data_IF_398654921793
#
_entry.id   IF_398654921793
#
_cell.length_a   1.000
_cell.length_b   1.000
_cell.length_c   1.000
_cell.angle_alpha   90.00
_cell.angle_beta   90.00
_cell.angle_gamma   90.00
#
_symmetry.space_group_name_H-M   'P 1'
#
loop_
_entity.id
_entity.type
_entity.pdbx_description
1 polymer ?
#
# COMPACT_ATOMS: atom_id res chain seq x y z
N UNK A 1 -7.34 18.18 -24.37
CA UNK A 1 -6.78 18.12 -23.33
C UNK A 1 -8.26 17.21 -22.93
N UNK A 2 -8.28 16.04 -22.41
CA UNK A 2 -8.88 15.13 -21.74
C UNK A 2 -9.27 15.46 -20.50
N UNK A 3 -10.68 15.94 -20.32
CA UNK A 3 -11.42 16.60 -19.22
C UNK A 3 -11.51 15.00 -18.28
N UNK A 4 -10.86 14.78 -17.20
CA UNK A 4 -10.84 13.74 -16.36
C UNK A 4 -12.33 14.24 -15.65
N UNK A 5 -13.26 13.34 -15.29
CA UNK A 5 -14.27 13.77 -14.67
C UNK A 5 -14.08 13.87 -13.13
N UNK A 6 -14.47 15.23 -12.44
CA UNK A 6 -14.36 16.02 -11.18
C UNK A 6 -14.83 14.69 -10.12
N UNK A 7 -14.27 14.61 -8.74
CA UNK A 7 -15.04 13.11 -8.45
C UNK A 7 -16.33 13.88 -7.25
N UNK A 8 -16.98 12.82 -7.69
CA UNK A 8 -18.38 13.57 -6.42
C UNK A 8 -18.99 12.55 -5.11
N UNK A 9 -18.91 12.98 -4.57
CA UNK A 9 -19.33 11.41 -3.41
C UNK A 9 -20.33 11.61 -3.48
N UNK A 10 -21.18 12.10 -3.69
CA UNK A 10 -23.01 11.54 -3.97
C UNK A 10 -22.95 10.11 -4.91
N UNK A 11 -22.24 10.64 -6.48
CA UNK A 11 -22.00 9.83 -7.18
C UNK A 11 -21.33 8.75 -7.08
N UNK A 12 -20.25 8.56 -6.29
CA UNK A 12 -19.29 7.77 -5.76
C UNK A 12 -19.80 6.62 -4.48
N UNK A 13 -21.07 6.86 -3.62
CA UNK A 13 -22.23 6.60 -2.67
C UNK A 13 -23.43 5.90 -3.61
N UNK A 14 -23.50 6.58 -4.58
CA UNK A 14 -24.45 5.83 -5.62
C UNK A 14 -23.99 4.66 -6.34
N UNK A 15 -22.97 5.02 -6.98
CA UNK A 15 -22.41 3.54 -7.68
C UNK A 15 -21.91 3.13 -6.72
N UNK A 16 -21.88 2.74 -5.08
CA UNK A 16 -21.49 1.44 -4.37
C UNK A 16 -22.88 0.95 -3.76
N UNK A 17 -24.17 1.84 -3.67
CA UNK A 17 -25.12 0.81 -3.36
C UNK A 17 -25.76 0.73 -4.27
N UNK A 18 -25.62 0.88 -5.67
CA UNK A 18 -25.91 0.17 -6.90
C UNK A 18 -25.35 -1.58 -7.32
N UNK A 19 -24.82 -1.38 -6.57
CA UNK A 19 -23.76 -3.01 -6.30
C UNK A 19 -24.33 -3.84 -5.28
N UNK A 20 -24.97 -3.66 -3.94
CA UNK A 20 -25.59 -3.84 -3.34
C UNK A 20 -27.10 -4.26 -2.71
N UNK A 21 -27.56 -4.85 -1.91
CA UNK A 21 -29.01 -5.12 -1.37
C UNK A 21 -29.35 -4.09 -0.45
N UNK A 22 -27.99 -3.57 0.22
CA UNK A 22 -28.41 -2.82 1.47
C UNK A 22 -28.85 -1.15 0.56
N UNK A 23 -29.48 -0.75 1.39
CA UNK A 23 -29.41 0.91 1.44
C UNK A 23 -28.70 2.37 1.97
N UNK A 24 -28.15 3.10 1.83
CA UNK A 24 -27.70 3.71 2.60
C UNK A 24 -28.52 4.26 3.73
N UNK A 25 -29.90 4.23 3.63
CA UNK A 25 -30.33 4.84 5.35
C UNK A 25 -30.13 3.17 6.36
N UNK A 26 -30.38 2.09 5.49
CA UNK A 26 -29.96 1.15 6.11
C UNK A 26 -28.71 1.20 7.07
N UNK A 27 -27.57 1.48 6.33
CA UNK A 27 -26.14 1.33 6.45
C UNK A 27 -26.08 2.54 7.87
N UNK A 28 -26.72 3.87 7.73
CA UNK A 28 -26.62 4.58 8.56
C UNK A 28 -27.43 4.84 9.74
N UNK A 29 -28.32 3.91 9.64
CA UNK A 29 -29.50 3.67 10.93
C UNK A 29 -28.95 2.73 11.70
N UNK A 30 -28.42 1.80 10.65
CA UNK A 30 -27.25 0.96 11.69
C UNK A 30 -25.89 1.19 12.21
N UNK A 31 -25.10 2.10 11.67
CA UNK A 31 -24.21 2.52 11.86
C UNK A 31 -24.83 3.38 13.51
N UNK A 32 -25.77 4.27 13.23
CA UNK A 32 -26.31 4.95 14.57
C UNK A 32 -26.46 3.98 15.77
N UNK A 33 -27.33 2.56 15.63
CA UNK A 33 -27.45 1.62 16.41
C UNK A 33 -26.30 1.51 16.99
N UNK A 34 -24.86 1.16 16.35
CA UNK A 34 -24.14 0.70 17.23
C UNK A 34 -23.25 1.56 17.89
N UNK A 35 -22.95 2.72 16.86
CA UNK A 35 -22.53 3.61 17.84
C UNK A 35 -22.78 5.13 18.55
N UNK A 36 -24.31 5.11 18.34
CA UNK A 36 -24.86 6.66 18.24
C UNK A 36 -24.85 8.03 17.79
N UNK A 37 -24.84 9.04 18.12
CA UNK A 37 -24.72 10.08 17.67
C UNK A 37 -24.92 10.38 15.81
N UNK A 38 -24.19 11.28 15.33
CA UNK A 38 -24.11 11.62 14.40
C UNK A 38 -23.31 10.49 12.83
N UNK A 39 -23.89 10.15 11.66
CA UNK A 39 -23.23 9.83 10.71
C UNK A 39 -23.20 10.59 9.64
N UNK A 40 -21.86 10.82 9.33
CA UNK A 40 -21.16 11.59 8.21
C UNK A 40 -20.10 10.64 7.22
N UNK A 41 -20.82 10.36 6.21
CA UNK A 41 -20.01 10.19 4.46
C UNK A 41 -18.58 10.52 5.35
N UNK A 42 -17.23 9.44 5.10
CA UNK A 42 -15.80 10.25 4.72
C UNK A 42 -15.71 10.91 3.14
N UNK A 43 -15.09 11.93 3.13
CA UNK A 43 -15.19 12.52 2.01
C UNK A 43 -14.76 12.19 0.69
N UNK A 44 -13.56 11.24 0.87
CA UNK A 44 -13.39 10.25 -0.63
C UNK A 44 -14.02 8.43 -0.17
N UNK A 45 -14.77 7.97 -1.29
CA UNK A 45 -15.36 6.62 -1.03
C UNK A 45 -14.84 6.08 -1.60
N UNK A 46 -14.49 4.58 -1.89
CA UNK A 46 -13.84 4.08 -2.44
C UNK A 46 -14.86 2.68 -3.34
N UNK A 47 -15.02 2.41 -4.41
CA UNK A 47 -16.33 1.77 -5.33
C UNK A 47 -16.82 0.60 -4.24
N UNK A 48 -15.76 0.23 -3.74
CA UNK A 48 -16.03 -1.36 -3.28
C UNK A 48 -16.22 -1.11 -1.45
N UNK A 49 -16.30 0.09 -1.07
CA UNK A 49 -16.77 0.27 0.24
C UNK A 49 -17.52 1.81 0.58
N UNK A 50 -18.51 1.35 1.57
CA UNK A 50 -19.23 2.74 1.77
C UNK A 50 -18.78 2.79 3.56
N UNK A 51 -18.00 4.03 3.94
CA UNK A 51 -17.40 4.36 4.86
C UNK A 51 -18.20 5.63 5.53
N UNK A 52 -18.13 6.20 7.06
CA UNK A 52 -18.95 7.20 7.61
C UNK A 52 -18.19 7.09 9.20
N UNK A 53 -17.99 8.58 9.59
CA UNK A 53 -17.31 8.69 10.64
C UNK A 53 -18.81 9.21 11.44
N UNK A 54 -19.11 8.56 12.52
CA UNK A 54 -19.91 8.31 13.36
C UNK A 54 -19.28 8.15 15.21
N UNK A 55 -20.41 8.36 15.71
CA UNK A 55 -20.29 8.67 17.33
C UNK A 55 -20.79 10.45 17.72
N UNK A 56 -20.82 10.99 19.07
CA UNK A 56 -20.96 12.25 19.05
C UNK A 56 -20.26 13.61 18.65
N UNK A 57 -18.78 13.10 18.74
CA UNK A 57 -17.45 13.43 18.33
C UNK A 57 -16.87 12.95 16.87
N UNK A 58 -17.71 11.88 16.22
CA UNK A 58 -16.74 11.36 15.46
C UNK A 58 -15.59 10.97 15.38
N UNK A 59 -15.78 9.76 17.10
CA UNK A 59 -14.22 9.27 17.36
C UNK A 59 -14.33 7.27 16.70
N UNK A 60 -16.14 7.36 15.64
CA UNK A 60 -16.05 6.07 15.03
C UNK A 60 -15.87 6.15 13.54
N UNK A 61 -15.19 5.40 13.13
CA UNK A 61 -15.15 4.82 11.58
C UNK A 61 -15.80 3.94 11.36
N UNK A 62 -16.80 3.47 10.63
CA UNK A 62 -17.74 2.65 9.86
C UNK A 62 -17.58 2.11 8.55
N UNK A 63 -17.07 0.89 8.05
CA UNK A 63 -17.19 0.58 6.83
C UNK A 63 -18.17 -0.65 6.56
N UNK A 64 -18.09 -0.29 5.05
CA UNK A 64 -19.42 -1.67 4.77
C UNK A 64 -18.61 -2.64 3.53
N UNK A 65 -18.68 -3.40 3.42
CA UNK A 65 -17.99 -4.06 2.08
C UNK A 65 -19.29 -4.44 1.69
N UNK A 66 -19.31 -3.95 -0.23
CA UNK A 66 -20.30 -4.40 -0.73
C UNK A 66 -20.88 -5.99 -1.42
N UNK A 67 -19.94 -6.50 -0.40
CA UNK A 67 -20.34 -8.02 -0.37
C UNK A 67 -21.82 -8.44 -0.16
N UNK A 68 -22.65 -9.75 -0.43
CA UNK A 68 -23.87 -10.41 0.41
C UNK A 68 -23.17 -11.72 1.11
N UNK A 69 -23.40 -11.57 2.26
CA UNK A 69 -24.15 -10.45 3.10
C UNK A 69 -22.84 -9.27 3.44
N UNK A 70 -23.59 -8.26 3.99
CA UNK A 70 -22.66 -6.98 3.94
C UNK A 70 -22.50 -7.46 5.53
N UNK A 71 -20.98 -7.16 5.44
CA UNK A 71 -20.46 -7.17 6.42
C UNK A 71 -20.03 -5.50 7.04
N UNK A 72 -19.99 -5.20 8.33
CA UNK A 72 -20.02 -3.64 8.80
C UNK A 72 -18.49 -3.92 9.73
N UNK A 73 -17.73 -3.46 9.55
CA UNK A 73 -16.64 -3.18 10.17
C UNK A 73 -16.68 -1.90 11.42
N UNK A 74 -16.38 -2.00 12.56
CA UNK A 74 -16.32 -0.58 13.28
C UNK A 74 -14.87 -0.95 14.03
N UNK A 75 -14.29 0.63 13.90
CA UNK A 75 -13.47 0.79 14.82
C UNK A 75 -13.11 2.28 14.99
N UNK A 76 -12.67 2.33 16.25
CA UNK A 76 -12.23 3.84 17.07
C UNK A 76 -11.23 4.07 16.16
N UNK A 77 -11.77 5.87 15.37
CA UNK A 77 -11.10 6.55 14.39
C UNK A 77 -9.32 6.66 15.18
N UNK A 78 -8.74 6.44 14.34
CA UNK A 78 -6.76 6.97 14.68
C UNK A 78 -7.12 8.35 14.81
N UNK A 79 -6.51 9.08 15.79
CA UNK A 79 -6.27 10.43 15.94
C UNK A 79 -5.31 10.97 14.65
N UNK A 80 -5.76 12.10 13.72
CA UNK A 80 -4.76 12.93 12.73
C UNK A 80 -5.70 13.09 12.08
N UNK A 81 -4.56 13.18 10.44
CA UNK A 81 -5.22 13.10 9.43
C UNK A 81 -4.48 12.07 8.28
N UNK A 82 -5.00 11.71 7.23
CA UNK A 82 -4.05 11.10 6.07
C UNK A 82 -3.31 11.63 5.93
N UNK A 83 -1.61 10.75 5.25
CA UNK A 83 -0.52 11.67 5.08
C UNK A 83 -0.74 11.96 3.68
N UNK A 84 -1.99 12.07 2.80
CA UNK A 84 -1.96 12.38 1.82
C UNK A 84 -2.67 13.83 1.71
N UNK A 85 -4.17 13.74 2.59
CA UNK A 85 -4.36 15.49 3.24
C UNK A 85 -3.41 16.60 3.68
N UNK A 86 -2.30 15.75 4.62
CA UNK A 86 -1.12 16.36 5.01
C UNK A 86 -0.29 17.12 3.96
N UNK A 87 0.18 16.13 3.11
CA UNK A 87 0.74 16.64 1.70
C UNK A 87 -0.49 17.58 0.81
N UNK A 88 -1.37 17.56 0.12
CA UNK A 88 -2.00 18.67 -0.26
C UNK A 88 -2.39 19.39 0.59
N UNK A 89 -2.19 19.68 2.06
CA UNK A 89 -2.09 20.89 2.24
C UNK A 89 -1.13 21.80 2.66
N UNK A 90 0.12 20.65 3.01
CA UNK A 90 1.62 21.33 3.37
C UNK A 90 2.22 21.43 2.40
N UNK A 91 2.25 20.47 1.49
CA UNK A 91 3.76 20.02 0.83
C UNK A 91 4.13 20.65 -0.32
N UNK A 92 3.94 21.77 -0.49
CA UNK A 92 4.16 22.99 -1.27
C UNK A 92 4.77 24.16 -0.40
N UNK A 93 6.41 24.51 -0.82
CA UNK A 93 7.03 24.39 -1.95
C UNK A 93 7.61 22.75 -1.52
N UNK A 94 7.77 21.79 -2.06
CA UNK A 94 8.15 20.48 -1.82
C UNK A 94 9.44 20.45 -0.99
N UNK A 95 10.48 21.34 -1.44
CA UNK A 95 11.82 20.96 -0.79
C UNK A 95 12.16 22.67 0.07
N UNK A 96 11.18 23.03 0.68
CA UNK A 96 11.71 23.95 1.92
C UNK A 96 11.97 22.94 2.70
N UNK A 97 12.69 23.61 3.79
CA UNK A 97 12.80 23.01 5.27
C UNK A 97 12.31 22.59 6.26
N UNK A 98 10.57 22.83 6.05
CA UNK A 98 9.69 22.77 6.88
C UNK A 98 9.39 21.21 5.96
N UNK A 99 9.09 20.86 4.65
CA UNK A 99 9.17 19.23 3.94
C UNK A 99 10.26 18.61 4.33
N UNK A 100 11.84 19.44 4.57
CA UNK A 100 12.52 18.10 4.90
C UNK A 100 12.26 17.60 6.25
N UNK A 101 11.48 18.54 7.36
CA UNK A 101 11.60 18.19 8.72
C UNK A 101 10.71 17.15 8.61
N UNK A 102 9.54 17.22 7.81
CA UNK A 102 8.59 16.78 8.05
C UNK A 102 8.67 15.33 7.39
N UNK A 103 9.66 15.45 6.12
CA UNK A 103 9.71 13.58 5.25
C UNK A 103 10.79 13.42 6.45
N UNK A 104 11.64 13.86 7.50
CA UNK A 104 12.78 12.88 7.78
C UNK A 104 12.01 12.42 9.21
N UNK A 105 10.68 13.36 9.94
CA UNK A 105 9.89 12.94 10.99
C UNK A 105 9.31 11.56 10.63
N UNK A 106 8.27 11.88 9.32
CA UNK A 106 7.70 10.45 9.09
C UNK A 106 8.60 9.62 8.41
N UNK A 107 9.63 9.69 7.69
CA UNK A 107 10.93 8.26 7.64
C UNK A 107 11.25 7.83 8.91
N UNK A 108 11.71 8.59 10.09
CA UNK A 108 11.86 7.92 11.21
C UNK A 108 10.82 7.62 11.90
N UNK A 109 9.55 7.48 11.97
CA UNK A 109 8.56 6.60 11.92
C UNK A 109 8.14 5.71 11.82
N UNK A 110 8.06 5.53 10.36
CA UNK A 110 7.90 4.33 9.65
C UNK A 110 9.10 3.66 9.33
N UNK A 111 10.16 3.82 9.53
CA UNK A 111 11.28 2.92 9.88
C UNK A 111 11.21 1.62 11.29
N UNK A 112 10.95 3.03 12.11
CA UNK A 112 10.52 2.38 13.63
C UNK A 112 9.01 1.42 13.70
N UNK A 113 8.16 2.15 12.63
CA UNK A 113 7.10 0.84 12.31
C UNK A 113 7.14 -0.42 11.54
N UNK A 114 8.75 -0.03 10.16
CA UNK A 114 8.63 -1.74 9.78
C UNK A 114 9.76 -2.23 10.87
N UNK A 115 10.70 -1.92 11.33
CA UNK A 115 11.25 -2.61 12.80
C UNK A 115 10.49 -3.38 13.98
N UNK A 116 9.04 -2.62 13.87
CA UNK A 116 8.32 -3.90 14.96
C UNK A 116 7.91 -5.19 14.28
N UNK A 117 7.71 -4.77 13.00
CA UNK A 117 7.61 -6.10 12.25
C UNK A 117 8.85 -7.41 11.97
N UNK A 118 9.98 -6.47 11.86
CA UNK A 118 11.33 -7.41 11.97
C UNK A 118 11.67 -7.80 13.24
N UNK A 119 11.21 -7.48 14.21
CA UNK A 119 11.20 -7.86 15.23
C UNK A 119 10.12 -8.82 16.33
N UNK A 120 8.82 -8.97 15.51
CA UNK A 120 7.84 -10.01 15.63
C UNK A 120 7.74 -10.95 14.17
N UNK A 121 9.03 -11.49 14.33
CA UNK A 121 8.43 -12.64 12.99
C UNK A 121 7.45 -13.37 13.69
N UNK A 122 6.80 -13.85 12.46
CA UNK A 122 5.57 -15.04 12.49
C UNK A 122 5.96 -16.40 12.17
N UNK A 123 5.52 -17.36 13.19
CA UNK A 123 5.81 -18.88 12.25
C UNK A 123 5.00 -19.26 11.24
N UNK A 124 5.68 -20.07 10.08
CA UNK A 124 4.91 -20.80 9.28
C UNK A 124 5.43 -21.83 8.51
N UNK A 125 4.54 -23.05 8.47
CA UNK A 125 5.17 -24.09 8.06
C UNK A 125 5.48 -24.00 6.59
N UNK A 126 6.07 -25.42 6.13
CA UNK A 126 6.83 -25.49 4.68
C UNK A 126 5.56 -25.68 4.04
N UNK A 127 4.36 -26.11 4.28
CA UNK A 127 3.37 -25.84 2.73
C UNK A 127 2.94 -24.74 2.41
N UNK A 128 2.88 -23.60 3.82
CA UNK A 128 2.52 -21.99 3.32
C UNK A 128 3.99 -21.35 2.62
N UNK A 129 4.98 -21.60 3.36
CA UNK A 129 6.33 -21.32 2.32
C UNK A 129 5.89 -21.55 0.77
N UNK A 130 5.58 -23.03 0.33
CA UNK A 130 5.95 -23.68 -1.00
C UNK A 130 4.26 -23.05 -1.62
N UNK A 131 3.68 -22.51 -0.75
CA UNK A 131 2.58 -21.71 -1.53
C UNK A 131 2.97 -20.47 -1.79
N UNK A 132 3.48 -19.88 -1.06
CA UNK A 132 4.30 -18.59 -1.24
C UNK A 132 5.44 -18.18 -2.32
N UNK A 133 6.08 -19.40 -2.40
CA UNK A 133 6.70 -19.83 -3.65
C UNK A 133 6.40 -20.28 -4.96
N UNK A 134 5.31 -21.23 -5.17
CA UNK A 134 4.56 -21.34 -6.34
C UNK A 134 3.91 -20.13 -6.80
N UNK A 135 3.17 -18.88 -5.62
CA UNK A 135 2.58 -17.79 -6.14
C UNK A 135 3.54 -17.29 -6.78
N UNK A 136 4.53 -17.03 -6.16
CA UNK A 136 6.00 -16.10 -6.80
C UNK A 136 6.20 -16.21 -7.86
N UNK A 137 6.86 -17.25 -8.28
CA UNK A 137 6.78 -17.91 -9.28
C UNK A 137 6.18 -17.70 -10.67
N UNK A 138 4.91 -18.23 -10.53
CA UNK A 138 3.45 -17.97 -11.41
C UNK A 138 3.26 -16.34 -11.25
N UNK A 139 3.24 -15.77 -10.69
CA UNK A 139 3.42 -14.10 -10.54
C UNK A 139 4.58 -13.91 -11.69
N UNK A 140 6.04 -14.01 -11.34
CA UNK A 140 6.90 -13.57 -12.13
C UNK A 140 7.36 -13.59 -13.06
N UNK A 141 6.90 -15.32 -13.64
CA UNK A 141 6.60 -15.87 -15.01
C UNK A 141 5.67 -15.40 -15.78
N UNK A 142 4.45 -14.81 -15.33
CA UNK A 142 3.67 -13.91 -16.00
C UNK A 142 4.04 -12.50 -16.35
N UNK A 143 4.76 -12.06 -15.76
CA UNK A 143 5.55 -10.95 -15.29
C UNK A 143 6.25 -10.64 -17.17
N UNK A 144 7.47 -12.12 -16.65
CA UNK A 144 8.41 -12.03 -17.84
C UNK A 144 7.22 -12.41 -19.46
N UNK A 145 6.46 -12.56 -19.08
CA UNK A 145 5.79 -13.14 -20.45
C UNK A 145 5.18 -11.65 -21.28
N UNK A 146 4.42 -10.96 -20.49
CA UNK A 146 3.72 -9.52 -20.50
C UNK A 146 4.01 -8.37 -20.74
N UNK A 147 5.46 -7.98 -19.72
CA UNK A 147 6.08 -6.61 -19.60
C UNK A 147 7.62 -6.94 -21.03
N UNK A 148 7.84 -5.47 -20.80
CA UNK A 148 8.46 -5.22 -21.83
C UNK A 148 10.16 -5.49 -21.67
N UNK A 149 10.84 -6.08 -22.32
CA UNK A 149 12.31 -7.10 -22.28
C UNK A 149 12.96 -6.12 -21.01
N UNK A 150 12.94 -4.42 -21.32
CA UNK A 150 13.33 -3.75 -20.40
C UNK A 150 13.81 -4.03 -18.89
N UNK A 151 12.36 -4.92 -18.42
CA UNK A 151 12.23 -5.41 -17.11
C UNK A 151 12.56 -6.62 -16.93
N UNK A 152 12.81 -7.81 -18.17
CA UNK A 152 13.31 -8.77 -17.86
C UNK A 152 14.02 -9.86 -17.83
N UNK A 153 15.67 -9.09 -17.16
CA UNK A 153 16.48 -9.14 -16.29
C UNK A 153 16.67 -8.97 -14.39
N UNK A 154 15.52 -8.27 -14.28
CA UNK A 154 15.26 -7.64 -12.78
C UNK A 154 14.51 -8.71 -12.55
N UNK A 155 13.24 -9.15 -13.49
CA UNK A 155 12.74 -10.34 -13.31
C UNK A 155 13.03 -11.70 -12.95
N UNK A 156 14.22 -12.04 -13.89
CA UNK A 156 14.94 -13.13 -13.92
C UNK A 156 15.33 -13.03 -12.32
N UNK A 157 16.82 -11.97 -11.99
CA UNK A 157 17.08 -11.77 -10.80
C UNK A 157 16.50 -11.99 -9.91
N UNK A 158 14.70 -11.90 -9.64
CA UNK A 158 14.32 -12.15 -9.12
C UNK A 158 14.04 -13.28 -8.49
N UNK A 159 13.24 -14.46 -9.91
CA UNK A 159 13.59 -15.81 -9.77
C UNK A 159 14.48 -16.52 -9.28
N UNK A 160 15.58 -15.97 -9.97
CA UNK A 160 17.05 -16.88 -9.02
C UNK A 160 17.15 -16.45 -7.70
N UNK A 161 16.69 -15.64 -7.18
CA UNK A 161 17.26 -15.42 -5.75
C UNK A 161 15.77 -15.69 -4.61
N UNK A 162 14.97 -17.01 -5.19
CA UNK A 162 13.79 -17.14 -4.61
C UNK A 162 13.84 -17.98 -3.21
N UNK A 163 14.62 -18.60 -3.71
CA UNK A 163 14.97 -19.17 -1.90
C UNK A 163 15.70 -18.68 -1.08
N UNK A 164 16.70 -17.42 -1.69
CA UNK A 164 17.16 -16.49 -0.73
C UNK A 164 15.83 -15.80 -0.29
N UNK A 165 14.97 -15.20 -0.58
CA UNK A 165 14.13 -14.46 -0.26
C UNK A 165 13.30 -15.23 0.54
N UNK A 166 12.87 -16.44 0.37
CA UNK A 166 11.78 -17.09 0.98
C UNK A 166 12.81 -17.88 2.27
N UNK A 167 13.77 -17.61 2.53
CA UNK A 167 14.92 -18.00 3.77
C UNK A 167 14.50 -16.34 4.87
N UNK A 168 14.54 -15.67 4.11
CA UNK A 168 14.41 -13.80 5.03
C UNK A 168 13.21 -14.45 6.31
N UNK A 169 13.02 -13.65 7.04
CA UNK A 169 12.14 -13.66 8.69
C UNK A 169 11.25 -13.22 7.64
N UNK A 170 9.80 -14.27 8.03
CA UNK A 170 8.90 -14.22 7.85
C UNK A 170 7.46 -12.62 9.01
N UNK A 171 6.74 -12.08 7.88
CA UNK A 171 6.83 -10.80 8.99
C UNK A 171 5.20 -10.60 8.36
N UNK A 172 4.38 -9.73 9.51
CA UNK A 172 3.06 -8.93 8.95
C UNK A 172 3.53 -8.08 7.76
N UNK A 173 2.97 -8.49 6.62
CA UNK A 173 3.21 -6.89 5.97
C UNK A 173 1.81 -6.14 5.70
N UNK A 174 1.84 -5.33 5.47
CA UNK A 174 0.73 -4.29 4.88
C UNK A 174 0.20 -4.43 3.70
N UNK A 175 1.30 -4.58 2.59
CA UNK A 175 0.97 -4.64 1.19
C UNK A 175 0.17 -3.61 0.74
N UNK A 176 -0.29 -3.07 1.06
CA UNK A 176 -0.88 -1.50 0.50
C UNK A 176 -0.04 -0.42 1.42
N UNK A 177 0.45 -0.55 1.64
CA UNK A 177 0.92 0.94 2.56
C UNK A 177 1.78 2.36 1.84
N UNK A 178 0.67 2.98 1.63
CA UNK A 178 0.68 4.48 1.08
C UNK A 178 -0.16 5.54 1.62
N UNK A 179 0.07 6.75 0.53
CA UNK A 179 0.04 7.64 1.52
C UNK A 179 -1.80 8.12 1.96
N UNK A 180 -3.02 7.31 1.79
CA UNK A 180 -3.84 7.35 2.16
C UNK A 180 -4.08 6.32 3.55
N UNK A 181 -3.46 5.29 3.38
CA UNK A 181 -3.44 3.99 4.77
C UNK A 181 -2.61 5.13 5.69
N UNK A 182 -1.79 6.09 5.77
CA UNK A 182 -0.91 6.19 6.81
C UNK A 182 -1.53 7.52 7.47
N UNK A 183 -1.82 7.57 8.52
CA UNK A 183 -2.05 8.25 9.21
C UNK A 183 -1.41 9.50 10.41
N UNK A 184 -1.26 10.61 10.00
CA UNK A 184 0.02 11.84 10.53
C UNK A 184 -1.24 12.62 11.70
N UNK A 185 0.08 12.99 12.59
CA UNK A 185 -0.27 13.99 13.21
C UNK A 185 -0.31 15.74 12.28
N UNK A 186 -1.12 16.71 12.01
CA UNK A 186 -1.66 17.68 11.74
C UNK A 186 -0.42 18.70 11.23
N UNK A 187 0.16 18.48 12.45
CA UNK A 187 1.12 19.59 12.46
C UNK A 187 2.67 18.89 12.82
N UNK A 188 2.85 17.77 13.22
CA UNK A 188 4.32 17.12 13.39
C UNK A 188 4.72 16.11 12.45
N UNK A 189 3.81 15.70 11.51
CA UNK A 189 3.71 15.00 10.46
C UNK A 189 4.36 13.50 11.14
N UNK A 190 4.52 13.10 12.62
CA UNK A 190 4.42 11.95 13.28
C UNK A 190 3.35 11.15 12.98
N UNK A 191 4.13 9.72 12.68
CA UNK A 191 2.93 8.82 12.52
C UNK A 191 2.25 8.68 13.21
N UNK A 192 1.05 8.43 13.51
CA UNK A 192 -0.22 8.09 14.18
C UNK A 192 -0.86 6.96 14.12
N UNK A 193 -0.76 6.06 13.14
CA UNK A 193 -1.26 4.81 12.85
C UNK A 193 -1.32 4.75 11.51
N UNK A 194 -1.78 3.25 10.90
CA UNK A 194 -2.15 2.52 9.96
C UNK A 194 -3.20 2.14 9.69
N UNK A 195 -3.95 2.01 8.69
CA UNK A 195 -5.84 2.07 8.23
C UNK A 195 -5.37 1.00 7.21
N UNK A 196 -6.65 -0.04 7.28
CA UNK A 196 -6.93 -0.61 5.58
C UNK A 196 -5.57 -1.95 5.65
N UNK A 197 -5.94 -2.95 6.21
CA UNK A 197 -5.28 -3.87 6.99
C UNK A 197 -5.81 -5.19 5.69
N UNK A 198 -6.46 -4.54 5.11
CA UNK A 198 -7.44 -5.61 4.25
C UNK A 198 -6.39 -6.50 3.37
N UNK A 199 -5.52 -6.05 3.55
CA UNK A 199 -4.26 -6.82 1.95
C UNK A 199 -3.09 -7.76 2.91
N UNK A 200 -3.49 -7.54 4.51
CA UNK A 200 -2.33 -8.17 5.23
C UNK A 200 -1.98 -9.41 4.98
N UNK A 201 -0.45 -9.38 4.54
CA UNK A 201 -0.19 -11.22 4.52
C UNK A 201 1.34 -11.16 5.52
N UNK A 202 1.36 -12.81 5.70
CA UNK A 202 2.54 -12.95 5.87
C UNK A 202 3.40 -13.50 4.80
N UNK A 203 4.49 -12.66 4.91
CA UNK A 203 5.26 -12.81 3.64
C UNK A 203 6.98 -12.52 4.18
N UNK A 204 8.10 -12.77 3.39
CA UNK A 204 9.29 -12.38 3.53
C UNK A 204 9.37 -10.65 4.13
N UNK A 205 10.55 -10.50 4.92
CA UNK A 205 10.57 -9.13 5.12
C UNK A 205 11.16 -8.52 3.50
N UNK A 206 10.67 -6.99 3.34
CA UNK A 206 11.61 -6.41 2.72
C UNK A 206 11.03 -5.87 1.60
N UNK A 207 9.18 -7.04 1.23
CA UNK A 207 8.54 -6.43 0.21
C UNK A 207 7.75 -5.43 0.53
N UNK A 208 7.70 -4.98 1.52
CA UNK A 208 6.81 -4.12 1.75
C UNK A 208 7.71 -2.08 1.86
N UNK A 209 9.02 -2.84 1.55
CA UNK A 209 9.67 -1.69 1.40
C UNK A 209 9.87 -0.53 0.34
N UNK A 210 9.24 -1.25 -0.83
CA UNK A 210 9.06 -0.34 -2.14
C UNK A 210 7.72 0.98 -1.99
N UNK A 211 7.24 0.66 -0.95
CA UNK A 211 6.50 1.69 -0.59
C UNK A 211 7.14 3.13 0.24
N UNK A 212 7.94 3.08 0.23
CA UNK A 212 9.35 3.88 1.03
C UNK A 212 9.40 5.16 -0.13
N UNK A 213 9.37 4.25 -1.45
CA UNK A 213 9.89 5.37 -2.39
C UNK A 213 8.33 6.71 -2.64
N UNK A 214 7.47 6.53 -2.47
CA UNK A 214 6.73 6.97 -2.36
C UNK A 214 6.29 8.47 -1.01
N UNK A 215 7.24 7.67 -0.27
CA UNK A 215 6.99 8.80 1.22
C UNK A 215 8.37 9.41 1.20
N UNK A 216 9.46 8.89 0.48
CA UNK A 216 10.93 9.74 0.42
C UNK A 216 10.67 10.94 -1.10
N UNK A 217 10.07 10.61 -1.84
CA UNK A 217 10.29 11.36 -3.27
C UNK A 217 11.28 11.48 -3.78
N UNK A 218 12.44 11.67 -3.09
CA UNK A 218 13.82 12.09 -3.99
C UNK A 218 15.32 11.44 -2.75
N UNK A 219 14.97 10.99 -1.81
CA UNK A 219 15.97 10.51 -0.82
C UNK A 219 17.15 9.32 -2.08
N UNK A 220 18.19 9.54 -1.73
CA UNK A 220 18.65 8.17 -2.16
C UNK A 220 19.08 8.10 -0.66
N UNK A 221 19.14 6.65 -0.60
CA UNK A 221 18.98 6.00 0.53
C UNK A 221 21.05 5.80 0.83
N UNK A 222 22.01 6.72 0.49
CA UNK A 222 23.13 6.27 1.49
C UNK A 222 23.11 5.87 2.23
N UNK A 223 23.10 4.15 2.52
CA UNK A 223 23.06 3.68 3.51
C UNK A 223 24.70 3.67 4.11
N UNK A 224 25.12 4.41 4.87
CA UNK A 224 26.24 3.57 5.70
C UNK A 224 26.05 2.80 6.72
N UNK A 225 26.87 1.93 6.80
CA UNK A 225 26.42 0.44 7.46
C UNK A 225 25.55 0.57 8.63
N UNK A 226 24.13 -0.36 8.33
CA UNK A 226 23.15 -0.03 9.14
C UNK A 226 23.29 -1.46 9.96
N UNK A 227 24.36 -1.60 10.77
CA UNK A 227 24.18 -2.58 12.27
C UNK A 227 24.67 -4.16 11.36
N UNK A 228 25.05 -5.11 12.12
CA UNK A 228 25.31 -6.45 11.54
C UNK A 228 24.79 -7.09 10.93
N UNK A 229 23.68 -6.41 10.17
CA UNK A 229 23.57 -7.01 8.50
C UNK A 229 24.66 -7.66 7.82
N UNK A 230 24.80 -9.28 7.48
CA UNK A 230 25.50 -9.46 6.22
C UNK A 230 25.09 -8.64 5.02
N UNK A 231 26.49 -8.32 4.48
CA UNK A 231 26.08 -8.57 2.88
C UNK A 231 25.24 -9.19 1.85
N UNK A 232 25.47 -10.34 2.21
CA UNK A 232 24.12 -10.87 1.25
C UNK A 232 22.86 -10.71 1.84
N UNK A 233 22.42 -10.85 3.27
CA UNK A 233 21.15 -11.03 4.25
C UNK A 233 20.85 -9.33 3.57
N UNK A 234 21.50 -8.03 3.02
CA UNK A 234 21.20 -7.10 2.52
C UNK A 234 20.59 -7.10 1.08
N UNK A 235 21.77 -7.55 0.26
CA UNK A 235 21.57 -7.93 -1.07
C UNK A 235 19.79 -8.65 -1.46
N UNK A 236 19.65 -9.97 -0.32
CA UNK A 236 18.24 -10.31 0.05
C UNK A 236 17.48 -9.66 0.05
N UNK A 237 17.28 -8.74 0.93
CA UNK A 237 16.52 -7.92 1.49
C UNK A 237 15.75 -6.81 0.06
N UNK A 238 16.89 -6.21 -0.24
CA UNK A 238 17.25 -5.21 -1.72
C UNK A 238 16.26 -6.03 -3.07
N UNK A 239 16.48 -7.26 -3.04
CA UNK A 239 15.83 -8.34 -4.07
C UNK A 239 14.06 -8.31 -3.55
N UNK A 240 13.96 -8.94 -2.29
CA UNK A 240 13.04 -8.55 -1.90
C UNK A 240 11.81 -7.46 -1.81
N UNK A 241 12.46 -6.74 -1.81
CA UNK A 241 11.59 -5.05 -2.13
C UNK A 241 11.54 -4.93 -3.06
N UNK A 242 12.26 -5.54 -4.52
CA UNK A 242 11.97 -5.49 -5.68
C UNK A 242 11.17 -6.41 -6.25
N UNK A 243 11.06 -7.76 -6.05
CA UNK A 243 9.62 -8.20 -5.81
C UNK A 243 8.36 -7.77 -5.69
N UNK A 244 8.67 -7.57 -4.18
CA UNK A 244 7.71 -6.65 -3.90
C UNK A 244 6.92 -5.47 -4.51
N UNK A 245 7.50 -4.34 -5.19
CA UNK A 245 7.19 -4.03 -6.04
C UNK A 245 6.35 -4.39 -6.90
N UNK A 246 7.17 -5.34 -7.88
CA UNK A 246 6.57 -6.13 -9.42
C UNK A 246 5.47 -6.73 -8.87
N UNK A 247 5.21 -7.04 -8.02
CA UNK A 247 3.80 -7.90 -7.32
C UNK A 247 2.81 -6.65 -7.13
N UNK A 248 3.25 -5.69 -6.23
CA UNK A 248 2.09 -4.51 -6.19
C UNK A 248 1.58 -3.72 -7.35
N UNK A 249 2.48 -3.38 -8.26
CA UNK A 249 2.55 -2.45 -9.31
C UNK A 249 1.87 -2.97 -10.68
N UNK A 250 2.88 -4.29 -10.65
CA UNK A 250 2.91 -5.15 -12.31
C UNK A 250 1.05 -5.70 -12.44
N UNK A 251 0.83 -5.93 -11.59
CA UNK A 251 -0.71 -6.23 -11.83
C UNK A 251 -1.82 -4.64 -11.64
N UNK A 252 -3.19 -5.26 -12.45
CA UNK A 252 -4.32 -4.73 -12.27
C UNK A 252 -4.41 -4.82 -10.79
N UNK A 253 -5.40 -3.66 -10.08
CA UNK A 253 -5.90 -3.88 -8.51
C UNK A 253 -6.74 -4.58 -7.88
N UNK A 254 -6.05 -5.50 -7.29
CA UNK A 254 -7.48 -6.27 -6.89
C UNK A 254 -8.43 -5.42 -5.93
N UNK A 255 -9.29 -5.23 -6.30
CA UNK A 255 -10.78 -4.75 -5.55
C UNK A 255 -11.75 -5.77 -5.36
N UNK A 256 -12.44 -5.84 -4.36
CA UNK A 256 -13.58 -6.85 -4.42
C UNK A 256 -14.38 -6.52 -5.59
N UNK A 257 -15.20 -7.78 -6.20
CA UNK A 257 -16.17 -7.37 -7.05
C UNK A 257 -15.50 -7.33 -9.02
N UNK A 258 -13.95 -7.01 -8.52
CA UNK A 258 -13.74 -6.61 -10.05
C UNK A 258 -13.00 -8.12 -10.18
N UNK A 259 -12.45 -8.28 -11.65
CA UNK A 259 -12.15 -9.42 -12.44
C UNK A 259 -10.86 -9.61 -11.60
N UNK A 260 -10.16 -10.70 -11.38
CA UNK A 260 -8.59 -11.29 -10.70
C UNK A 260 -7.91 -10.05 -11.45
N UNK A 261 -7.09 -10.03 -10.86
CA UNK A 261 -5.84 -9.22 -11.19
C UNK A 261 -4.82 -9.95 -12.30
N UNK A 262 -4.78 -8.61 -13.31
CA UNK A 262 -3.84 -9.30 -14.73
C UNK A 262 -2.72 -8.96 -14.55
N UNK A 263 -1.27 -9.19 -15.32
CA UNK A 263 -0.62 -8.63 -15.40
C UNK A 263 -0.51 -7.36 -16.27
N UNK A 264 -0.21 -5.45 -15.83
CA UNK A 264 -0.44 -4.51 -16.60
C UNK A 264 0.24 -4.54 -17.80
N UNK A 265 0.15 -4.18 -18.74
CA UNK A 265 0.67 -4.05 -20.09
C UNK A 265 1.13 -2.39 -20.87
N UNK A 266 1.94 -2.00 -21.68
CA UNK A 266 1.93 -1.23 -21.97
C UNK A 266 1.07 0.08 -22.90
N UNK A 267 -0.09 -0.21 -22.16
CA UNK A 267 -1.34 0.55 -22.49
C UNK A 267 -1.52 1.60 -21.95
N UNK A 268 -2.84 2.08 -22.33
CA UNK A 268 -3.75 3.52 -21.63
C UNK A 268 -3.29 3.13 -19.89
N UNK A 269 -4.00 1.88 -19.71
CA UNK A 269 -4.64 1.50 -18.57
C UNK A 269 -3.13 1.21 -17.67
N UNK A 270 -2.01 0.66 -18.10
CA UNK A 270 -1.08 0.40 -17.33
C UNK A 270 -0.28 1.52 -17.39
N UNK A 271 -0.14 2.36 -18.22
CA UNK A 271 0.55 3.26 -18.82
C UNK A 271 1.65 4.28 -17.02
N UNK A 272 0.78 4.44 -16.48
CA UNK A 272 1.54 5.39 -15.22
C UNK A 272 2.11 4.09 -14.44
N UNK A 273 1.73 2.99 -14.30
CA UNK A 273 2.93 1.78 -13.64
C UNK A 273 4.31 1.56 -14.25
N UNK A 274 4.33 2.18 -15.39
CA UNK A 274 5.15 1.66 -16.26
C UNK A 274 6.01 3.05 -16.00
N UNK A 275 5.52 4.21 -16.12
CA UNK A 275 6.53 5.45 -16.00
C UNK A 275 7.08 4.69 -14.19
N UNK A 276 5.94 4.28 -13.40
CA UNK A 276 6.91 4.26 -12.16
C UNK A 276 7.71 2.67 -11.97
N UNK A 277 7.89 2.12 -12.56
CA UNK A 277 8.10 0.83 -12.84
C UNK A 277 9.87 1.11 -13.59
N UNK A 278 9.89 2.03 -14.63
CA UNK A 278 11.17 2.69 -15.22
C UNK A 278 11.99 3.85 -14.21
N UNK A 279 11.12 4.31 -13.89
CA UNK A 279 11.73 5.42 -12.74
C UNK A 279 12.37 4.52 -11.41
N UNK A 280 11.95 3.46 -10.76
CA UNK A 280 12.59 2.52 -10.44
C UNK A 280 13.66 1.60 -10.57
N UNK A 281 13.22 0.85 -11.70
CA UNK A 281 14.24 0.02 -12.01
C UNK A 281 15.00 0.06 -13.05
N UNK A 282 14.68 1.32 -13.75
CA UNK A 282 15.24 1.23 -15.17
C UNK A 282 16.62 2.39 -15.26
N UNK A 283 15.79 3.65 -14.90
CA UNK A 283 16.72 4.83 -14.97
C UNK A 283 17.90 5.02 -14.04
N UNK A 284 18.44 5.34 -14.47
CA UNK A 284 19.97 5.43 -13.61
C UNK A 284 19.84 6.26 -12.75
N UNK A 285 19.41 7.44 -12.47
CA UNK A 285 19.11 8.42 -11.51
C UNK A 285 18.19 8.25 -10.41
N UNK A 286 16.71 7.19 -10.86
CA UNK A 286 16.09 7.39 -9.87
C UNK A 286 16.13 5.73 -9.64
N UNK A 287 16.65 4.66 -10.34
CA UNK A 287 16.65 2.97 -9.84
C UNK A 287 17.24 2.83 -8.59
N UNK A 288 16.06 1.57 -7.81
CA UNK A 288 17.10 1.42 -6.73
C UNK A 288 18.15 0.82 -6.53
N UNK A 289 19.33 1.32 -5.52
CA UNK A 289 20.94 0.71 -5.89
C UNK A 289 20.42 -0.92 -5.82
N UNK A 290 21.72 -1.40 -6.26
CA UNK A 290 22.42 -2.35 -6.48
C UNK A 290 21.80 -3.09 -7.33
N UNK A 291 21.01 -2.93 -8.22
CA UNK A 291 19.90 -3.46 -9.49
C UNK A 291 20.86 -4.08 -10.83
N UNK A 292 22.67 -3.84 -10.63
CA UNK A 292 23.08 -4.47 -11.24
C UNK A 292 23.49 -5.96 -10.67
#
# INVERSE_FOLDING_TARGET
>A
MSTYPEYSLDIAIAEFFSQTSATRDACDTKAKDLVGGKIVPVTVQVNCSYSVYAGPEFEFILGGDGKEPLFIYVMNRIPGISYLDFVLANGFPENSDENFVWRKTLVSDVARFFALSWKAPQEVDSEYRENLRRTYSKDLQLLLHYLPPRFHQIIQKCLSSMEAILSLLMVLLHRDFGSCNIIVDGTSCRLTGVIDWAEAEICPFGQNLHSLQTLTGALHLKMDEVGDLSTETMKTIKTARIMGLLRSRCFTKRLANMPPATPIRDDETGRYNMLSLDGFLVNPATRFDDLD
#
